data_IF_799433710472
#
_entry.id   IF_799433710472
#
_cell.length_a   1.000
_cell.length_b   1.000
_cell.length_c   1.000
_cell.angle_alpha   90.00
_cell.angle_beta   90.00
_cell.angle_gamma   90.00
#
_symmetry.space_group_name_H-M   'P 1'
#
loop_
_entity.id
_entity.type
_entity.pdbx_description
1 polymer ?
#
# COMPACT_ATOMS: atom_id res chain seq x y z
N UNK A 1 -6.93 6.51 -11.58
CA UNK A 1 -5.83 8.44 -11.48
C UNK A 1 -4.28 7.98 -10.65
N UNK A 2 -3.97 6.86 -11.53
CA UNK A 2 -2.85 6.54 -10.74
C UNK A 2 -1.13 7.34 -11.61
N UNK A 3 -1.20 8.16 -10.86
CA UNK A 3 -0.32 9.14 -10.85
C UNK A 3 1.06 8.67 -10.41
N UNK A 4 2.09 8.53 -11.79
CA UNK A 4 3.01 7.86 -11.24
C UNK A 4 4.31 8.98 -10.65
N UNK A 5 4.34 8.94 -9.14
CA UNK A 5 5.00 9.79 -8.47
C UNK A 5 6.28 9.95 -9.08
N UNK A 6 7.12 11.14 -9.53
CA UNK A 6 8.62 11.02 -9.60
C UNK A 6 8.97 11.36 -8.87
N UNK A 7 9.69 10.42 -7.60
CA UNK A 7 10.00 10.79 -6.44
C UNK A 7 12.13 11.34 -6.76
N UNK A 8 12.31 11.00 -7.79
CA UNK A 8 13.55 11.61 -8.05
C UNK A 8 13.83 12.88 -8.09
N UNK A 9 12.49 13.87 -8.43
CA UNK A 9 12.26 15.17 -8.37
C UNK A 9 12.37 15.45 -7.23
N UNK A 10 11.42 14.86 -6.00
CA UNK A 10 11.03 15.77 -4.94
C UNK A 10 12.36 15.95 -3.99
N UNK A 11 12.02 17.01 -2.77
CA UNK A 11 13.13 17.30 -2.53
C UNK A 11 13.17 16.55 -0.99
N UNK A 12 14.45 16.40 -0.23
CA UNK A 12 14.89 14.79 0.46
C UNK A 12 13.68 15.43 1.80
N UNK A 13 12.91 16.35 2.29
CA UNK A 13 11.91 17.14 3.47
C UNK A 13 10.72 16.90 2.99
N UNK A 14 10.37 16.25 1.02
CA UNK A 14 8.91 16.36 0.55
C UNK A 14 8.84 14.83 1.06
N UNK A 15 10.42 13.82 0.83
CA UNK A 15 10.56 12.44 0.05
C UNK A 15 10.14 11.76 2.27
N UNK A 16 10.33 12.69 2.67
CA UNK A 16 10.20 12.10 4.40
C UNK A 16 8.84 12.22 4.77
N UNK A 17 8.23 13.60 4.41
CA UNK A 17 6.75 13.86 4.24
C UNK A 17 5.89 12.79 3.59
N UNK A 18 6.32 12.48 2.51
CA UNK A 18 5.78 11.27 1.88
C UNK A 18 5.63 9.84 2.13
N UNK A 19 6.96 9.80 2.92
CA UNK A 19 7.31 8.46 3.55
C UNK A 19 6.18 7.96 5.05
N UNK A 20 6.31 9.40 5.84
CA UNK A 20 5.66 9.55 6.64
C UNK A 20 3.79 9.22 6.96
N UNK A 21 3.26 9.96 5.85
CA UNK A 21 1.91 10.03 4.82
C UNK A 21 1.59 8.52 4.61
N UNK A 22 2.49 8.10 4.30
CA UNK A 22 2.31 6.45 4.07
C UNK A 22 1.72 5.41 4.77
N UNK A 23 2.96 5.66 5.61
CA UNK A 23 2.90 5.16 6.84
C UNK A 23 1.74 4.95 7.68
N UNK A 24 1.58 6.45 7.70
CA UNK A 24 0.43 6.95 8.66
C UNK A 24 -0.87 6.65 7.67
N UNK A 25 -0.85 6.25 6.36
CA UNK A 25 -2.52 5.98 5.67
C UNK A 25 -2.24 4.21 6.04
N UNK A 26 -1.17 3.41 6.72
CA UNK A 26 -1.30 1.75 6.99
C UNK A 26 -2.24 1.56 7.37
N UNK A 27 -2.46 2.36 8.83
CA UNK A 27 -3.57 1.86 9.84
C UNK A 27 -4.64 1.84 9.18
N UNK A 28 -5.52 3.01 8.56
CA UNK A 28 -6.79 3.35 7.94
C UNK A 28 -7.13 2.24 7.06
N UNK A 29 -5.77 1.78 5.90
CA UNK A 29 -5.77 1.03 4.90
C UNK A 29 -6.39 -0.61 5.20
N UNK A 30 -5.30 -0.99 7.03
CA UNK A 30 -5.70 -2.28 7.52
C UNK A 30 -7.39 -2.33 7.63
N UNK A 31 -7.16 -1.55 8.54
CA UNK A 31 -8.73 -1.28 9.20
C UNK A 31 -9.81 -1.56 7.78
N UNK A 32 -9.69 -0.31 6.83
CA UNK A 32 -10.29 -1.06 5.46
C UNK A 32 -10.31 -2.43 4.96
N UNK A 33 -8.91 -2.53 4.84
CA UNK A 33 -9.13 -4.27 4.05
C UNK A 33 -9.78 -5.36 5.27
N UNK A 34 -9.72 -5.18 6.58
CA UNK A 34 -9.97 -5.77 7.25
C UNK A 34 -11.64 -6.26 7.28
N UNK A 35 -12.27 -4.95 6.94
CA UNK A 35 -13.84 -5.09 7.22
C UNK A 35 -14.36 -5.70 5.97
N UNK A 36 -13.02 -5.19 4.68
CA UNK A 36 -13.67 -5.79 3.44
C UNK A 36 -13.81 -7.45 3.52
N UNK A 37 -12.38 -7.87 4.17
CA UNK A 37 -12.66 -9.24 4.73
C UNK A 37 -13.31 -9.73 5.17
N UNK A 38 -13.87 -9.16 6.48
CA UNK A 38 -15.10 -9.90 6.88
C UNK A 38 -16.71 -10.09 6.37
N UNK A 39 -16.47 -8.81 5.40
CA UNK A 39 -17.83 -8.55 4.93
C UNK A 39 -17.68 -9.71 4.01
N UNK A 40 -16.88 -10.33 3.27
CA UNK A 40 -16.52 -11.26 2.29
C UNK A 40 -16.82 -12.68 2.89
N UNK A 41 -16.08 -12.98 3.99
CA UNK A 41 -16.09 -14.06 4.55
C UNK A 41 -17.70 -14.23 5.11
N UNK A 42 -18.34 -13.37 5.49
CA UNK A 42 -19.72 -13.08 5.80
C UNK A 42 -20.67 -13.69 4.84
N UNK A 43 -20.62 -12.83 3.63
CA UNK A 43 -21.14 -13.31 2.36
C UNK A 43 -20.32 -14.86 1.81
N UNK A 44 -19.28 -15.11 1.72
CA UNK A 44 -19.08 -16.36 1.60
C UNK A 44 -19.80 -17.34 2.37
N UNK A 45 -20.05 -17.66 3.25
CA UNK A 45 -20.75 -18.24 3.82
C UNK A 45 -22.09 -17.84 3.57
N UNK A 46 -22.91 -17.22 3.10
CA UNK A 46 -24.18 -17.46 2.62
C UNK A 46 -24.18 -17.75 1.51
N UNK A 47 -23.87 -18.74 0.89
CA UNK A 47 -24.33 -19.06 -0.08
C UNK A 47 -23.80 -18.32 -1.65
N UNK A 48 -22.67 -18.35 -2.16
CA UNK A 48 -22.03 -17.98 -3.63
C UNK A 48 -20.89 -16.88 -3.56
N UNK A 49 -20.16 -16.52 -2.53
CA UNK A 49 -19.34 -15.47 -2.44
C UNK A 49 -17.97 -15.99 -2.81
N UNK A 50 -17.42 -17.11 -2.15
CA UNK A 50 -16.38 -17.54 -2.54
C UNK A 50 -15.20 -17.28 -3.61
N UNK A 51 -16.05 -17.11 -4.24
CA UNK A 51 -14.90 -16.80 -5.62
C UNK A 51 -14.64 -15.00 -5.25
N UNK A 52 -15.34 -14.34 -5.00
CA UNK A 52 -15.14 -13.09 -4.63
C UNK A 52 -13.99 -12.59 -3.73
N UNK A 53 -14.27 -13.50 -2.27
CA UNK A 53 -13.07 -13.38 -1.35
C UNK A 53 -11.87 -13.85 -1.80
N UNK A 54 -11.59 -15.02 -2.66
CA UNK A 54 -10.21 -15.34 -2.92
C UNK A 54 -9.75 -14.00 -3.89
N UNK A 55 -10.77 -13.87 -4.73
CA UNK A 55 -10.50 -13.08 -6.08
C UNK A 55 -9.51 -11.56 -5.19
N UNK A 56 -10.59 -10.94 -3.97
CA UNK A 56 -10.10 -9.79 -3.65
C UNK A 56 -8.84 -9.81 -2.40
N UNK A 57 -8.73 -10.92 -1.70
CA UNK A 57 -7.56 -11.72 -0.65
C UNK A 57 -6.44 -11.65 -2.09
N UNK A 58 -6.07 -12.27 -3.82
CA UNK A 58 -5.27 -11.89 -4.16
C UNK A 58 -4.87 -10.73 -4.93
N UNK A 59 -6.10 -10.08 -5.07
CA UNK A 59 -6.17 -8.39 -5.53
C UNK A 59 -5.16 -7.81 -4.33
N UNK A 60 -5.50 -8.01 -3.02
CA UNK A 60 -5.00 -6.99 -1.86
C UNK A 60 -3.03 -7.67 -1.58
N UNK A 61 -3.19 -8.76 -2.07
CA UNK A 61 -1.80 -9.30 -1.95
C UNK A 61 -1.05 -8.78 -2.96
N UNK A 62 -1.41 -8.54 -4.33
CA UNK A 62 -1.28 -7.98 -5.60
C UNK A 62 -0.67 -6.37 -5.02
N UNK A 63 -1.57 -5.85 -4.93
CA UNK A 63 -1.08 -4.49 -4.41
C UNK A 63 -0.60 -4.18 -3.53
N UNK A 64 -0.82 -4.66 -2.37
CA UNK A 64 0.69 -4.51 -1.26
C UNK A 64 1.81 -4.58 -1.60
N UNK A 65 2.22 -5.70 -2.38
CA UNK A 65 3.03 -6.04 -2.95
C UNK A 65 4.27 -4.96 -3.63
N UNK A 66 2.69 -4.49 -4.58
CA UNK A 66 3.54 -2.86 -5.23
C UNK A 66 3.87 -2.04 -4.68
N UNK A 67 2.89 -1.83 -3.22
CA UNK A 67 3.01 -0.96 -2.60
C UNK A 67 4.65 -0.71 -1.79
N UNK A 68 4.68 -2.11 -1.05
CA UNK A 68 6.01 -2.38 -0.61
C UNK A 68 6.89 -2.01 -1.42
N UNK A 69 7.12 -2.41 -2.61
CA UNK A 69 8.14 -2.02 -3.35
C UNK A 69 8.17 -0.09 -4.16
N UNK A 70 7.20 0.41 -3.57
CA UNK A 70 7.02 1.87 -3.88
C UNK A 70 7.59 2.56 -2.57
N UNK A 71 7.45 1.90 -1.62
CA UNK A 71 7.89 2.18 -0.50
C UNK A 71 9.57 1.90 -0.54
N UNK A 72 9.99 0.88 -0.39
CA UNK A 72 11.37 0.64 -0.79
C UNK A 72 12.30 1.26 -1.13
N UNK A 73 11.61 1.80 -3.13
CA UNK A 73 11.93 2.82 -3.22
C UNK A 73 12.53 4.20 -3.34
N UNK A 74 11.35 4.46 -2.51
CA UNK A 74 11.38 5.87 -1.92
C UNK A 74 12.54 6.09 -0.83
N UNK A 75 12.37 4.90 0.37
CA UNK A 75 13.67 4.58 1.55
C UNK A 75 14.98 4.75 0.75
N UNK A 76 15.59 3.79 -0.55
CA UNK A 76 16.50 3.83 -1.45
C UNK A 76 17.10 5.06 -1.87
N UNK A 77 15.82 6.03 -2.16
CA UNK A 77 16.27 7.05 -2.33
C UNK A 77 17.17 8.06 -1.38
N UNK A 78 16.18 7.99 -0.11
CA UNK A 78 16.67 8.83 1.00
C UNK A 78 17.96 8.69 1.77
N UNK A 79 18.11 6.68 1.58
CA UNK A 79 19.35 6.42 2.44
C UNK A 79 20.54 6.98 1.09
N UNK A 80 19.77 7.08 0.32
CA UNK A 80 21.64 7.69 -1.00
C UNK A 80 21.56 9.00 -0.79
N UNK A 81 20.80 9.76 -0.31
CA UNK A 81 20.89 11.59 -0.19
C UNK A 81 21.40 11.39 0.85
N UNK A 82 21.30 10.42 1.84
CA UNK A 82 21.43 10.66 3.54
C UNK A 82 23.55 10.10 3.49
N UNK A 83 23.68 9.32 2.66
CA UNK A 83 24.90 8.80 2.65
C UNK A 83 25.95 9.82 1.86
N UNK A 84 25.58 10.08 0.80
CA UNK A 84 26.15 11.17 -0.27
C UNK A 84 26.79 12.29 0.48
N UNK A 85 26.13 13.00 1.59
CA UNK A 85 26.37 14.01 2.49
C UNK A 85 27.57 14.15 3.46
#
# INVERSE_FOLDING_TARGET
MFSSKDYSKMTHDELVSEEKKMQSQKIPFAVFIGLIVGIAVWSATHKGGFFLTIGLLIFATLMGSRYSKNLKSIQAEISHRDTVR
#
